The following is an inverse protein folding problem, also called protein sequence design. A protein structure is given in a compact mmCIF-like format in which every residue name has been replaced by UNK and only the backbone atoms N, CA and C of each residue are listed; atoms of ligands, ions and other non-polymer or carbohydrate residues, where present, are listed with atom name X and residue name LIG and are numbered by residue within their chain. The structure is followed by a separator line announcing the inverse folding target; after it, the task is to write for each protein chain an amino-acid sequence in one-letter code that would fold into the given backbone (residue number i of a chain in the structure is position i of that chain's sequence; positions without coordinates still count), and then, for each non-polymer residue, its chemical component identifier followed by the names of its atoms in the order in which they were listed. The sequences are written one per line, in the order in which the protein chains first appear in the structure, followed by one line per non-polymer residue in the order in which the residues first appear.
data_IF_528188604648
#
_entry.id   IF_528188604648
#
_cell.length_a   1.000
_cell.length_b   1.000
_cell.length_c   1.000
_cell.angle_alpha   90.00
_cell.angle_beta   90.00
_cell.angle_gamma   90.00
#
_symmetry.space_group_name_H-M   'P 1'
#
loop_
_entity.id
_entity.type
_entity.pdbx_description
1 polymer ?
#
# COMPACT_ATOMS: atom_id res chain seq x y z
N UNK A 1 -18.34 -5.84 -14.73
CA UNK A 1 -16.67 -6.56 -14.80
C UNK A 1 -16.19 -5.77 -13.56
N UNK A 2 -15.21 -6.11 -12.68
CA UNK A 2 -14.95 -5.65 -11.89
C UNK A 2 -14.46 -3.90 -11.15
N UNK A 3 -13.89 -3.52 -12.75
CA UNK A 3 -13.97 -1.80 -13.67
C UNK A 3 -14.77 -1.81 -13.25
N UNK A 4 -15.92 -1.85 -13.44
CA UNK A 4 -17.39 -1.42 -14.02
C UNK A 4 -17.99 -1.30 -12.26
N UNK A 5 -17.69 -2.37 -11.48
CA UNK A 5 -18.30 -2.13 -10.06
C UNK A 5 -17.37 -0.85 -9.00
N UNK A 6 -16.03 -0.99 -9.37
CA UNK A 6 -15.27 0.03 -9.09
C UNK A 6 -15.80 1.57 -9.62
N UNK A 7 -16.47 1.73 -10.67
CA UNK A 7 -16.99 2.80 -11.38
C UNK A 7 -17.81 2.93 -10.57
N UNK A 8 -18.81 2.41 -10.35
CA UNK A 8 -20.19 2.47 -9.35
C UNK A 8 -19.50 3.02 -8.23
N UNK A 9 -18.56 2.64 -7.55
CA UNK A 9 -18.02 3.41 -6.46
C UNK A 9 -17.07 4.55 -6.26
N UNK A 10 -17.36 4.78 -7.21
CA UNK A 10 -16.32 5.85 -8.07
C UNK A 10 -17.06 6.63 -8.00
N UNK A 11 -18.68 6.83 -8.69
CA UNK A 11 -20.00 7.73 -9.24
C UNK A 11 -20.26 7.85 -7.50
N UNK A 12 -20.51 7.06 -6.64
CA UNK A 12 -21.23 6.72 -5.30
C UNK A 12 -20.20 7.58 -4.35
N UNK A 13 -18.98 7.41 -4.17
CA UNK A 13 -18.07 8.10 -2.87
C UNK A 13 -17.83 9.41 -3.51
N UNK A 14 -17.76 9.85 -4.88
CA UNK A 14 -17.11 10.97 -5.42
C UNK A 14 -15.81 11.17 -4.18
N UNK A 15 -14.44 10.45 -5.30
CA UNK A 15 -13.34 10.61 -4.64
C UNK A 15 -12.26 11.54 -4.93
N UNK A 16 -12.36 12.19 -4.33
CA UNK A 16 -10.81 13.43 -5.08
C UNK A 16 -9.41 12.47 -5.42
N UNK A 17 -9.18 11.43 -4.45
CA UNK A 17 -8.14 10.75 -4.94
C UNK A 17 -8.17 9.10 -4.92
N UNK A 18 -7.42 8.59 -5.03
CA UNK A 18 -7.70 6.94 -5.48
C UNK A 18 -6.34 6.43 -5.10
N UNK A 19 -5.99 5.49 -4.12
CA UNK A 19 -4.79 4.82 -3.54
C UNK A 19 -5.38 3.64 -3.98
N UNK A 20 -3.80 2.56 -4.80
CA UNK A 20 -4.08 1.60 -5.21
C UNK A 20 -3.00 0.86 -5.49
N UNK A 21 -2.58 -0.47 -5.92
CA UNK A 21 -0.90 -1.08 -5.81
C UNK A 21 -0.63 -0.31 -7.11
N UNK A 22 0.68 -0.55 -7.22
CA UNK A 22 1.92 -0.41 -8.76
C UNK A 22 1.18 -1.15 -9.42
N UNK A 23 1.46 -1.02 -11.35
CA UNK A 23 1.80 -2.07 -11.72
C UNK A 23 2.02 -3.25 -12.21
N UNK A 24 3.06 -3.80 -11.00
CA UNK A 24 3.67 -4.94 -10.22
C UNK A 24 2.65 -5.40 -9.57
N UNK A 25 1.66 -4.85 -9.00
CA UNK A 25 1.26 -5.54 -7.74
C UNK A 25 2.10 -5.32 -6.36
N UNK A 26 2.94 -4.67 -6.18
CA UNK A 26 3.59 -4.51 -4.88
C UNK A 26 4.96 -5.28 -5.48
N UNK A 27 4.39 -7.02 -4.49
CA UNK A 27 5.31 -7.77 -4.38
C UNK A 27 4.76 -8.54 -5.56
N UNK A 28 4.30 -8.79 -6.09
CA UNK A 28 3.85 -9.56 -7.60
C UNK A 28 2.67 -10.77 -7.78
N UNK A 29 1.68 -9.80 -6.32
CA UNK A 29 0.27 -11.07 -6.23
C UNK A 29 -0.65 -10.85 -7.05
N UNK A 30 -0.68 -11.69 -8.04
CA UNK A 30 -1.82 -11.78 -9.14
C UNK A 30 -3.05 -10.91 -8.93
N UNK A 31 -3.51 -10.81 -7.52
CA UNK A 31 -4.76 -9.92 -7.31
C UNK A 31 -4.37 -8.44 -7.14
N UNK A 32 -3.28 -8.39 -6.53
CA UNK A 32 -3.00 -6.89 -7.03
C UNK A 32 -2.59 -6.50 -8.03
N UNK A 33 -1.97 -7.19 -9.41
CA UNK A 33 -1.94 -6.80 -10.11
C UNK A 33 -3.28 -6.69 -10.95
N UNK A 34 -4.22 -7.07 -11.01
CA UNK A 34 -5.61 -7.38 -11.09
C UNK A 34 -6.26 -6.14 -10.50
N UNK A 35 -6.30 -5.81 -8.78
CA UNK A 35 -6.53 -4.22 -8.78
C UNK A 35 -6.19 -3.68 -9.40
N UNK A 36 -5.05 -3.51 -9.67
CA UNK A 36 -4.22 -2.46 -10.22
C UNK A 36 -4.52 -1.81 -11.52
N UNK A 37 -4.84 -3.01 -12.58
CA UNK A 37 -5.55 -2.96 -13.88
C UNK A 37 -6.80 -2.45 -14.13
N UNK A 38 -7.89 -3.42 -13.12
CA UNK A 38 -9.11 -2.63 -12.60
C UNK A 38 -9.48 -1.28 -12.71
N UNK A 39 -8.35 -0.73 -11.46
CA UNK A 39 -8.43 0.70 -10.83
C UNK A 39 -8.44 1.83 -12.08
N UNK A 40 -6.84 1.16 -12.23
CA UNK A 40 -6.67 2.13 -13.62
C UNK A 40 -7.48 2.28 -15.03
N UNK A 41 -7.73 1.35 -14.91
CA UNK A 41 -9.18 1.19 -15.82
C UNK A 41 -10.37 1.79 -15.63
N UNK A 42 -11.03 1.75 -14.55
CA UNK A 42 -12.31 2.55 -13.93
C UNK A 42 -12.15 3.98 -13.57
N UNK A 43 -11.01 4.23 -13.08
CA UNK A 43 -10.22 5.83 -13.14
C UNK A 43 -9.78 6.74 -14.51
N UNK A 44 -9.40 5.65 -15.38
CA UNK A 44 -9.49 6.04 -17.00
C UNK A 44 -10.87 6.29 -17.19
N UNK A 45 -11.93 5.30 -17.42
CA UNK A 45 -13.04 5.40 -17.76
C UNK A 45 -14.13 6.19 -17.10
N UNK A 46 -13.62 7.10 -15.99
CA UNK A 46 -14.53 7.84 -15.73
C UNK A 46 -14.25 9.32 -16.11
N UNK A 47 -13.25 9.56 -16.32
CA UNK A 47 -12.83 10.84 -17.45
C UNK A 47 -13.60 10.69 -18.86
N UNK A 48 -14.46 9.66 -19.24
CA UNK A 48 -15.08 9.43 -20.79
C UNK A 48 -16.58 10.14 -20.43
N UNK A 49 -16.81 10.94 -19.67
CA UNK A 49 -18.46 11.30 -19.43
C UNK A 49 -17.84 13.04 -18.85
N UNK A 50 -18.13 13.75 -19.43
CA UNK A 50 -17.98 15.03 -18.55
C UNK A 50 -19.08 15.27 -17.24
N UNK A 51 -20.23 14.60 -17.32
CA UNK A 51 -21.03 15.04 -16.64
C UNK A 51 -21.31 13.83 -15.30
N UNK A 52 -20.25 12.72 -15.23
CA UNK A 52 -19.90 12.29 -14.38
C UNK A 52 -18.80 12.81 -13.28
N UNK A 53 -19.03 12.63 -12.08
CA UNK A 53 -17.81 12.37 -10.89
C UNK A 53 -16.49 11.56 -11.21
N UNK A 54 -15.16 12.49 -11.61
CA UNK A 54 -13.93 12.15 -12.13
C UNK A 54 -12.95 12.48 -11.06
N UNK A 55 -12.78 11.00 -10.14
CA UNK A 55 -11.29 11.88 -8.97
C UNK A 55 -9.90 12.56 -10.34
N UNK A 56 -9.63 12.94 -9.12
CA UNK A 56 -8.57 14.15 -9.71
C UNK A 56 -6.72 13.46 -9.90
N UNK A 57 -7.24 12.73 -9.19
CA UNK A 57 -5.29 11.88 -8.61
C UNK A 57 -6.00 10.35 -8.32
N UNK A 58 -4.55 9.57 -9.20
CA UNK A 58 -4.43 7.96 -8.79
C UNK A 58 -3.36 7.88 -8.76
N UNK A 59 -3.26 7.28 -7.34
CA UNK A 59 -1.42 7.08 -6.41
C UNK A 59 -1.06 5.45 -6.27
N UNK A 60 0.02 5.16 -6.62
CA UNK A 60 0.00 4.06 -6.18
C UNK A 60 0.57 3.58 -4.65
N UNK A 61 1.03 3.32 -3.95
CA UNK A 61 1.67 2.98 -2.68
C UNK A 61 3.08 1.92 -2.85
N UNK A 62 4.09 2.77 -2.41
CA UNK A 62 5.16 2.39 -2.98
C UNK A 62 6.26 2.29 -1.70
N UNK A 63 7.52 1.50 -2.15
CA UNK A 63 8.22 1.36 -0.99
C UNK A 63 10.08 1.59 -1.35
N UNK A 64 10.53 2.87 -0.73
CA UNK A 64 11.61 3.07 -1.29
C UNK A 64 12.61 1.90 -0.94
N UNK A 65 13.95 1.90 -1.64
CA UNK A 65 14.92 1.02 -0.89
C UNK A 65 15.60 1.51 0.19
N UNK A 66 15.82 2.75 0.16
CA UNK A 66 16.16 3.11 1.77
C UNK A 66 15.65 3.33 3.08
N UNK A 67 14.01 2.59 2.85
CA UNK A 67 13.28 2.37 3.84
C UNK A 67 13.31 1.00 4.07
N UNK A 68 13.25 0.07 2.86
CA UNK A 68 13.71 -1.17 3.21
C UNK A 68 14.95 -1.81 3.97
N UNK A 69 15.88 -0.85 3.59
CA UNK A 69 17.38 -1.11 4.40
C UNK A 69 17.56 -0.99 5.26
N UNK A 70 16.52 0.51 6.37
CA UNK A 70 16.49 1.04 7.42
C UNK A 70 15.42 -0.16 8.34
N UNK A 71 14.52 -0.86 7.73
CA UNK A 71 13.23 -1.47 8.33
C UNK A 71 13.72 -2.93 8.37
N UNK A 72 14.82 -2.95 7.38
CA UNK A 72 15.84 -4.12 7.87
C UNK A 72 16.58 -4.38 8.91
N UNK A 73 17.43 -3.24 9.68
CA UNK A 73 18.11 -2.86 10.53
C UNK A 73 17.40 -3.24 11.74
N UNK A 74 16.25 -2.53 11.89
CA UNK A 74 15.11 -2.53 12.69
C UNK A 74 14.57 -3.94 13.09
N UNK A 75 14.01 -4.86 12.31
CA UNK A 75 13.47 -5.79 12.34
C UNK A 75 14.64 -7.02 13.05
N UNK A 76 16.04 -6.66 12.42
CA UNK A 76 16.75 -7.62 13.20
C UNK A 76 17.69 -7.50 14.45
N UNK A 77 17.63 -6.25 14.92
CA UNK A 77 17.61 -5.29 15.78
C UNK A 77 16.99 -5.45 17.54
N UNK A 78 15.51 -5.95 16.78
CA UNK A 78 13.91 -5.73 18.15
C UNK A 78 13.82 -6.61 17.64
N UNK A 79 13.58 -7.85 17.07
CA UNK A 79 12.69 -8.93 16.85
C UNK A 79 13.16 -10.13 15.91
N UNK A 80 12.44 -11.23 16.39
CA UNK A 80 13.26 -12.87 15.95
C UNK A 80 12.70 -12.41 14.54
N UNK A 81 12.00 -12.00 13.43
CA UNK A 81 11.48 -11.98 12.51
C UNK A 81 12.64 -11.76 11.23
N UNK A 82 12.20 -12.26 10.11
CA UNK A 82 12.97 -12.14 8.77
C UNK A 82 12.30 -10.91 8.58
N UNK A 83 13.63 -9.76 7.98
CA UNK A 83 13.32 -8.66 7.10
C UNK A 83 12.09 -8.66 5.87
N UNK A 84 11.28 -8.20 5.59
CA UNK A 84 10.46 -8.04 4.27
C UNK A 84 11.80 -7.91 3.18
N UNK A 85 11.21 -8.58 2.21
CA UNK A 85 12.55 -8.18 0.79
C UNK A 85 12.69 -7.24 0.13
N UNK A 86 13.79 -6.77 0.43
CA UNK A 86 13.84 -5.02 0.08
C UNK A 86 14.31 -4.83 -1.59
N UNK A 87 14.35 -6.40 -2.58
CA UNK A 87 14.94 -6.00 -3.66
C UNK A 87 14.31 -5.28 -4.80
N UNK A 88 15.21 -4.77 -5.86
CA UNK A 88 15.04 -3.84 -6.91
C UNK A 88 13.63 -4.05 -7.52
N UNK A 89 13.23 -5.26 -7.46
CA UNK A 89 11.93 -5.28 -8.26
C UNK A 89 10.65 -5.00 -7.05
N UNK A 90 10.75 -4.68 -6.04
CA UNK A 90 9.74 -4.52 -4.63
C UNK A 90 9.95 -2.80 -4.12
N UNK A 91 10.96 -2.51 -4.94
CA UNK A 91 11.27 -0.88 -4.21
C UNK A 91 11.22 0.04 -4.95
N UNK A 92 11.47 1.28 -5.05
CA UNK A 92 11.45 2.32 -5.81
C UNK A 92 12.84 3.04 -5.28
N UNK A 93 13.61 4.21 -6.07
CA UNK A 93 14.59 5.20 -5.97
C UNK A 93 13.40 6.11 -4.55
N UNK A 94 14.02 6.90 -3.67
CA UNK A 94 13.72 8.06 -2.86
C UNK A 94 13.11 8.97 -4.25
N UNK A 95 13.27 9.67 -4.91
CA UNK A 95 13.47 10.42 -5.64
C UNK A 95 12.50 10.27 -6.67
N UNK A 96 12.24 8.96 -7.00
CA UNK A 96 11.07 8.61 -7.56
C UNK A 96 9.05 8.35 -6.76
N UNK A 97 9.63 8.80 -5.59
CA UNK A 97 8.53 9.22 -5.02
C UNK A 97 7.79 10.15 -5.05
N UNK A 98 6.35 10.49 -5.04
CA UNK A 98 6.02 12.01 -5.84
C UNK A 98 5.48 12.47 -4.16
N UNK A 99 4.83 11.35 -3.65
CA UNK A 99 4.01 11.74 -2.08
C UNK A 99 4.56 10.89 -0.98
N UNK A 100 4.43 11.96 0.20
CA UNK A 100 5.24 11.25 1.58
C UNK A 100 4.10 11.69 2.66
N UNK A 101 3.33 10.62 3.37
CA UNK A 101 2.57 10.83 4.19
C UNK A 101 3.19 10.58 5.50
N UNK A 102 3.05 11.38 6.58
CA UNK A 102 3.31 11.14 7.84
C UNK A 102 2.30 10.77 8.64
N UNK A 103 2.70 9.23 8.96
CA UNK A 103 1.28 9.09 9.79
C UNK A 103 1.53 8.63 11.14
N UNK A 104 2.23 9.07 11.72
CA UNK A 104 2.84 9.49 13.20
C UNK A 104 1.60 9.42 14.10
N UNK A 105 0.80 10.19 13.97
CA UNK A 105 0.07 10.65 14.75
C UNK A 105 -1.35 10.11 14.94
N UNK A 106 -1.59 9.27 14.15
CA UNK A 106 -2.72 8.03 13.77
C UNK A 106 -1.68 6.72 13.60
N UNK A 107 -0.92 6.23 14.31
CA UNK A 107 -0.11 4.77 14.16
C UNK A 107 -0.34 4.18 15.26
N UNK A 108 -1.51 5.08 16.43
CA UNK A 108 -1.79 3.85 17.03
C UNK A 108 -3.59 3.32 16.53
N UNK A 109 -4.17 3.91 15.61
CA UNK A 109 -4.81 3.58 15.01
C UNK A 109 -4.72 2.53 14.14
N UNK A 110 -3.58 2.74 13.44
CA UNK A 110 -3.19 1.09 12.57
C UNK A 110 -2.66 0.79 13.38
N UNK A 111 -2.06 0.35 14.53
CA UNK A 111 -1.89 -0.68 14.99
C UNK A 111 -3.06 -1.61 15.72
N UNK A 112 -3.91 -0.85 16.25
CA UNK A 112 -5.25 -1.45 16.48
C UNK A 112 -5.96 -1.99 15.38
N UNK A 113 -5.92 -1.36 14.13
CA UNK A 113 -6.48 -2.03 12.84
C UNK A 113 -5.67 -3.41 12.74
N UNK A 114 -4.48 -3.27 12.56
CA UNK A 114 -3.53 -4.61 12.37
C UNK A 114 -3.49 -5.70 13.57
N UNK A 115 -4.40 -5.22 14.67
CA UNK A 115 -4.40 -6.44 15.66
C UNK A 115 -5.54 -6.74 15.19
N UNK A 116 -6.81 -6.63 14.03
CA UNK A 116 -7.71 -6.89 14.19
C UNK A 116 -7.29 -8.32 13.64
N UNK A 117 -6.58 -8.38 12.86
CA UNK A 117 -5.89 -9.59 11.20
C UNK A 117 -5.01 -10.65 12.03
N UNK A 118 -5.33 -10.93 13.25
CA UNK A 118 -4.56 -12.18 14.10
C UNK A 118 -4.55 -13.74 13.28
N UNK A 119 -4.95 -13.72 12.35
CA UNK A 119 -5.00 -14.51 11.66
C UNK A 119 -3.57 -14.79 10.12
N UNK A 120 -3.41 -13.70 10.12
CA UNK A 120 -2.18 -12.67 9.07
C UNK A 120 -1.37 -12.38 9.58
N UNK A 121 -1.24 -11.99 10.46
CA UNK A 121 0.00 -10.92 11.70
C UNK A 121 -0.04 -11.05 12.73
N UNK A 122 1.37 -11.33 13.30
CA UNK A 122 1.85 -11.23 14.53
C UNK A 122 2.68 -9.86 14.48
N UNK A 123 2.22 -9.42 15.72
CA UNK A 123 2.94 -7.92 16.23
C UNK A 123 3.44 -8.50 17.43
N UNK A 124 4.57 -7.93 17.56
CA UNK A 124 6.06 -7.86 17.95
C UNK A 124 6.94 -6.67 18.38
N UNK A 125 6.93 -5.93 19.30
CA UNK A 125 7.19 -4.58 19.65
C UNK A 125 5.92 -3.76 19.00
N UNK A 126 6.99 -2.60 18.09
CA UNK A 126 6.69 -2.20 17.09
C UNK A 126 6.56 -2.63 15.58
N UNK A 127 6.49 -3.83 15.23
CA UNK A 127 6.75 -4.27 14.38
C UNK A 127 5.77 -5.78 14.11
N UNK A 128 5.31 -6.00 12.60
CA UNK A 128 4.57 -7.06 12.36
C UNK A 128 5.07 -8.19 11.42
N UNK A 129 4.87 -9.37 11.73
CA UNK A 129 4.87 -10.39 10.49
C UNK A 129 4.24 -11.00 10.11
N UNK A 130 3.85 -11.58 9.13
CA UNK A 130 3.30 -12.28 8.32
C UNK A 130 3.74 -13.62 8.91
N UNK A 131 2.56 -14.73 8.30
CA UNK A 131 2.40 -15.78 8.64
C UNK A 131 4.30 -17.00 8.08
N UNK A 132 4.95 -16.29 7.27
CA UNK A 132 6.01 -16.86 6.69
C UNK A 132 7.29 -16.13 7.48
N UNK A 133 7.17 -15.22 9.05
CA UNK A 133 7.57 -14.77 9.88
C UNK A 133 8.71 -13.88 9.15
N UNK A 134 8.50 -13.47 7.94
CA UNK A 134 8.76 -12.03 7.42
C UNK A 134 7.73 -10.63 7.64
N UNK A 135 8.59 -9.36 8.04
CA UNK A 135 7.69 -8.73 8.99
C UNK A 135 8.80 -7.56 8.68
N UNK A 136 8.08 -6.44 9.42
CA UNK A 136 9.25 -4.72 9.08
C UNK A 136 8.29 -3.79 10.13
N UNK A 137 9.04 -2.97 10.30
CA UNK A 137 7.92 -1.87 11.64
C UNK A 137 6.75 -1.63 11.33
N UNK A 138 6.07 -1.04 11.87
CA UNK A 138 4.80 -0.44 11.66
C UNK A 138 5.20 0.98 11.44
N UNK A 139 4.70 1.38 9.73
CA UNK A 139 5.34 2.36 9.30
C UNK A 139 5.04 4.14 10.56
N UNK A 140 6.00 4.73 10.16
CA UNK A 140 5.59 6.10 10.77
C UNK A 140 5.33 7.18 9.52
N UNK A 141 6.15 6.67 8.21
CA UNK A 141 5.91 7.40 6.90
C UNK A 141 5.59 6.45 5.85
N UNK A 142 4.48 6.73 5.04
CA UNK A 142 3.60 5.98 4.01
C UNK A 142 4.27 6.87 2.06
N UNK A 143 4.34 6.06 2.00
CA UNK A 143 4.65 6.87 0.57
C UNK A 143 3.23 5.92 -1.11
#
# INVERSE_FOLDING_TARGET
RVADDLQAVIQQVRPQAIVTYNEFGGYGHPDHIAVHRATVRAFSDAWSDEHAWHPTALFAVERTRAQARADARVIRQTTDFDPLPGGRRLTVASRDIDTTIDVRDVRDRVRRAMQCYRTQLTLEADCYALSNRTGAPIAEVER
#
